data_IF_147386839799
#
_entry.id   IF_147386839799
#
_cell.length_a   1.000
_cell.length_b   1.000
_cell.length_c   1.000
_cell.angle_alpha   90.00
_cell.angle_beta   90.00
_cell.angle_gamma   90.00
#
_symmetry.space_group_name_H-M   'P 1'
#
loop_
_entity.id
_entity.type
_entity.pdbx_description
1 polymer ?
#
# COMPACT_ATOMS: atom_id res chain seq x y z
N UNK A 1 10.45 17.01 -14.51
CA UNK A 1 9.31 15.67 -14.36
C UNK A 1 9.11 15.07 -13.52
N UNK A 2 7.49 14.63 -13.38
CA UNK A 2 7.39 14.44 -12.01
C UNK A 2 7.09 12.77 -12.04
N UNK A 3 7.78 12.35 -11.15
CA UNK A 3 7.63 10.61 -11.04
C UNK A 3 7.21 10.36 -9.50
N UNK A 4 6.21 9.24 -9.32
CA UNK A 4 5.49 8.49 -8.42
C UNK A 4 6.22 7.40 -8.03
N UNK A 5 6.10 7.37 -6.92
CA UNK A 5 6.71 5.58 -6.20
C UNK A 5 5.56 5.40 -4.77
N UNK A 6 5.12 3.93 -5.29
CA UNK A 6 4.01 3.48 -4.02
C UNK A 6 5.21 2.52 -3.40
N UNK A 7 5.62 2.72 -2.04
CA UNK A 7 6.18 2.04 -1.69
C UNK A 7 5.00 1.42 -0.12
N UNK A 8 5.11 0.08 0.13
CA UNK A 8 4.70 -1.22 1.15
C UNK A 8 5.72 -1.65 2.08
N UNK A 9 5.25 -1.11 3.44
CA UNK A 9 6.63 -1.36 4.30
C UNK A 9 5.68 -2.22 5.33
N UNK A 10 5.68 -2.92 5.88
CA UNK A 10 5.89 -3.94 7.21
C UNK A 10 5.84 -3.57 8.44
N UNK A 11 5.38 -3.58 9.74
CA UNK A 11 5.54 -2.90 10.81
C UNK A 11 7.46 -2.93 11.61
N UNK A 12 7.58 -3.89 10.93
CA UNK A 12 9.29 -3.82 10.97
C UNK A 12 9.90 -2.76 10.35
N UNK A 13 9.06 -2.30 9.15
CA UNK A 13 9.95 -1.21 8.30
C UNK A 13 10.55 -2.09 6.82
N UNK A 14 10.41 -2.92 6.45
CA UNK A 14 10.71 -3.77 5.72
C UNK A 14 9.68 -3.70 4.66
N UNK A 15 10.60 -3.42 3.28
CA UNK A 15 9.77 -3.39 1.96
C UNK A 15 9.15 -4.36 1.35
N UNK A 16 8.05 -4.36 1.34
CA UNK A 16 7.53 -5.63 0.94
C UNK A 16 7.29 -5.69 -0.66
N UNK A 17 6.76 -4.29 -0.96
CA UNK A 17 6.52 -3.64 -2.51
C UNK A 17 6.77 -2.52 -2.74
N UNK A 18 7.36 -2.37 -3.87
CA UNK A 18 7.82 -1.59 -4.98
C UNK A 18 7.16 -1.06 -5.94
N UNK A 19 6.63 -0.36 -6.59
CA UNK A 19 6.45 0.12 -7.57
C UNK A 19 6.77 1.74 -8.49
N UNK A 20 7.30 1.76 -9.59
CA UNK A 20 7.09 2.80 -10.31
C UNK A 20 5.85 3.37 -11.09
N UNK A 21 5.34 4.03 -10.73
CA UNK A 21 4.31 4.41 -11.56
C UNK A 21 4.25 5.75 -11.77
N UNK A 22 4.11 6.09 -13.17
CA UNK A 22 3.98 7.43 -14.09
C UNK A 22 4.85 8.57 -14.07
N UNK A 23 5.02 8.91 -14.97
CA UNK A 23 6.03 9.88 -15.64
C UNK A 23 4.78 11.37 -15.70
N UNK A 24 4.71 12.01 -15.05
CA UNK A 24 3.64 13.07 -15.17
C UNK A 24 3.86 14.30 -14.91
N UNK A 25 3.26 15.27 -15.26
CA UNK A 25 3.36 16.98 -14.98
C UNK A 25 2.14 17.82 -14.13
N UNK A 26 2.34 18.27 -13.10
CA UNK A 26 1.78 19.35 -12.17
C UNK A 26 1.68 20.23 -13.13
N UNK A 27 0.63 20.71 -14.05
CA UNK A 27 -0.11 21.60 -14.21
C UNK A 27 -0.60 22.25 -13.44
N UNK A 28 -0.55 23.28 -12.85
CA UNK A 28 -1.42 24.78 -12.06
C UNK A 28 -3.25 24.66 -12.37
N UNK A 29 -3.01 24.02 -13.59
CA UNK A 29 -4.91 23.67 -13.43
C UNK A 29 -5.10 22.31 -13.87
N UNK A 30 -4.62 21.09 -13.55
CA UNK A 30 -4.94 19.90 -13.61
C UNK A 30 -4.87 19.13 -12.20
N UNK A 31 -5.53 18.97 -11.47
CA UNK A 31 -5.81 17.81 -10.26
C UNK A 31 -5.48 16.09 -10.87
N UNK A 32 -4.55 15.50 -10.79
CA UNK A 32 -4.14 14.25 -11.02
C UNK A 32 -4.57 13.21 -9.69
N UNK A 33 -5.46 12.75 -9.66
CA UNK A 33 -6.13 11.68 -9.10
C UNK A 33 -5.65 10.29 -9.49
N UNK A 34 -5.03 9.38 -8.69
CA UNK A 34 -5.19 8.26 -9.06
C UNK A 34 -5.82 7.29 -7.78
N UNK A 35 -6.70 6.52 -8.36
CA UNK A 35 -7.52 5.14 -7.41
C UNK A 35 -6.92 4.09 -7.72
N UNK A 36 -6.15 3.58 -6.97
CA UNK A 36 -5.86 1.61 -7.41
C UNK A 36 -6.38 1.05 -6.34
N UNK A 37 -6.13 -0.26 -6.73
CA UNK A 37 -6.57 -1.33 -5.73
C UNK A 37 -4.86 -2.50 -5.37
N UNK A 38 -5.62 -2.21 -4.22
CA UNK A 38 -4.28 -3.38 -3.78
C UNK A 38 -4.87 -4.39 -3.38
N UNK A 39 -4.25 -5.35 -4.06
CA UNK A 39 -4.29 -7.28 -3.85
C UNK A 39 -3.53 -7.36 -2.61
N UNK A 40 -4.06 -8.11 -1.32
CA UNK A 40 -3.36 -8.75 -0.33
C UNK A 40 -3.38 -9.93 -0.47
N UNK A 41 -2.67 -10.94 -0.93
CA UNK A 41 -2.13 -11.81 -1.18
C UNK A 41 -2.82 -13.09 0.25
N UNK A 42 -3.19 -14.34 0.26
CA UNK A 42 -3.74 -14.50 1.26
C UNK A 42 -2.50 -15.68 2.17
N UNK A 43 -1.52 -15.45 1.82
CA UNK A 43 -0.31 -15.72 2.53
C UNK A 43 0.49 -14.74 3.34
N UNK A 44 0.13 -13.81 3.39
CA UNK A 44 0.65 -12.14 3.95
C UNK A 44 0.62 -12.34 5.11
N UNK A 45 1.33 -12.20 6.16
CA UNK A 45 1.00 -12.44 7.31
C UNK A 45 0.62 -11.18 8.59
N UNK A 46 -0.33 -11.48 8.98
CA UNK A 46 -1.29 -10.75 10.22
C UNK A 46 -0.28 -9.73 10.49
N UNK A 47 -0.08 -8.68 10.13
CA UNK A 47 0.38 -7.56 10.68
C UNK A 47 -0.35 -6.11 10.37
N UNK A 48 0.49 -4.81 10.46
CA UNK A 48 0.38 -3.52 10.35
C UNK A 48 1.07 -3.30 9.20
N UNK A 49 0.78 -2.48 8.04
CA UNK A 49 1.37 -2.06 7.11
C UNK A 49 1.30 -0.96 6.45
N UNK A 50 2.31 -0.09 5.92
CA UNK A 50 2.16 1.38 5.46
C UNK A 50 2.43 1.09 4.29
N UNK A 51 1.05 2.14 4.17
CA UNK A 51 1.88 2.51 2.24
C UNK A 51 1.98 4.07 2.15
N UNK A 52 3.18 4.10 1.29
CA UNK A 52 3.57 5.29 1.47
C UNK A 52 3.65 5.69 -0.31
N UNK A 53 2.92 7.22 -0.48
CA UNK A 53 3.27 7.20 -1.90
C UNK A 53 4.03 9.20 -2.17
N UNK A 54 5.33 8.27 -2.72
CA UNK A 54 6.20 9.46 -2.45
C UNK A 54 6.02 10.34 -3.93
N UNK A 55 6.12 11.85 -4.30
CA UNK A 55 6.75 12.45 -5.50
C UNK A 55 8.20 13.00 -5.26
N UNK A 56 8.77 12.73 -6.48
CA UNK A 56 9.82 12.90 -7.22
C UNK A 56 10.01 13.67 -8.31
N UNK A 57 10.61 14.95 -8.25
CA UNK A 57 11.49 15.30 -9.26
C UNK A 57 12.46 14.09 -10.09
N UNK A 58 12.26 14.06 -11.22
CA UNK A 58 12.34 12.81 -12.28
C UNK A 58 14.22 13.02 -12.31
N UNK A 59 14.55 14.43 -12.84
CA UNK A 59 15.46 14.98 -13.41
C UNK A 59 16.43 14.80 -12.42
N UNK A 60 16.45 15.48 -11.31
CA UNK A 60 16.97 15.70 -10.31
C UNK A 60 17.25 14.69 -8.97
N UNK A 61 16.02 13.73 -8.63
CA UNK A 61 16.03 12.94 -8.09
C UNK A 61 15.27 13.31 -6.70
N UNK A 62 14.89 14.40 -6.43
CA UNK A 62 14.33 15.65 -5.42
C UNK A 62 13.44 14.94 -4.89
N UNK A 63 13.12 14.58 -3.52
CA UNK A 63 11.52 14.26 -3.16
C UNK A 63 11.15 15.57 -2.69
N UNK A 64 9.56 15.66 -3.45
CA UNK A 64 9.18 17.03 -3.51
C UNK A 64 7.80 16.80 -2.11
N UNK A 65 7.47 15.80 -1.89
CA UNK A 65 6.12 15.34 -1.22
C UNK A 65 6.02 14.19 -0.95
N UNK A 66 5.48 13.46 0.13
CA UNK A 66 4.95 12.37 0.39
C UNK A 66 3.96 12.18 1.60
N UNK A 67 3.02 11.14 1.06
CA UNK A 67 1.80 10.55 2.09
C UNK A 67 1.41 9.15 2.35
N UNK A 68 1.37 9.24 3.70
CA UNK A 68 1.27 7.40 3.94
C UNK A 68 -0.01 7.08 4.81
N UNK A 69 -0.43 5.68 4.57
CA UNK A 69 -1.38 5.69 5.17
C UNK A 69 -1.52 4.09 5.45
N UNK A 70 -1.74 3.51 6.79
CA UNK A 70 -1.66 2.43 7.68
C UNK A 70 -3.01 1.56 7.20
N UNK A 71 -2.82 0.38 7.34
CA UNK A 71 -3.66 -0.73 7.52
C UNK A 71 -3.16 -2.10 7.50
N UNK A 72 -4.38 -2.60 8.28
CA UNK A 72 -4.21 -4.23 9.22
C UNK A 72 -4.38 -5.19 8.56
N UNK A 73 -3.45 -5.85 8.18
CA UNK A 73 -3.69 -7.26 7.54
C UNK A 73 -3.72 -8.13 8.70
N UNK A 74 -4.98 -8.74 8.96
CA UNK A 74 -5.61 -9.66 10.02
C UNK A 74 -5.22 -10.85 9.18
N UNK A 75 -4.95 -12.14 10.71
CA UNK A 75 -4.86 -13.58 10.28
C UNK A 75 -6.22 -14.24 9.50
N UNK A 76 -6.01 -14.86 8.83
CA UNK A 76 -6.92 -14.98 8.30
C UNK A 76 -8.01 -16.56 9.01
N UNK A 77 -8.36 -16.44 9.83
CA UNK A 77 -8.97 -17.42 10.38
C UNK A 77 -9.75 -18.92 9.26
N UNK A 78 -8.78 -19.68 8.75
CA UNK A 78 -9.55 -20.61 8.17
C UNK A 78 -10.36 -21.35 9.14
N UNK A 79 -11.50 -20.76 8.95
CA UNK A 79 -12.42 -21.63 10.42
C UNK A 79 -12.34 -22.97 9.60
N UNK A 80 -12.38 -24.07 11.02
CA UNK A 80 -11.93 -25.12 10.59
C UNK A 80 -13.12 -25.76 10.71
N UNK A 81 -13.46 -26.82 10.30
CA UNK A 81 -14.58 -27.63 10.34
C UNK A 81 -15.03 -28.19 11.61
N UNK A 82 -13.79 -27.55 12.35
CA UNK A 82 -14.31 -28.42 14.13
C UNK A 82 -15.15 -26.35 14.72
N UNK A 83 -14.94 -25.56 14.26
CA UNK A 83 -15.50 -24.12 14.32
C UNK A 83 -17.11 -23.89 14.32
N UNK A 84 -17.42 -25.02 13.40
CA UNK A 84 -18.91 -25.15 12.90
C UNK A 84 -19.57 -25.46 14.46
N UNK A 85 -18.97 -26.29 15.37
CA UNK A 85 -19.44 -26.84 16.45
C UNK A 85 -19.55 -26.34 17.21
N UNK A 86 -19.78 -25.07 17.66
CA UNK A 86 -19.74 -23.54 18.71
C UNK A 86 -21.07 -23.68 18.90
N UNK A 87 -22.06 -23.08 17.58
CA UNK A 87 -23.17 -22.52 17.76
C UNK A 87 -24.13 -24.03 17.41
N UNK A 88 -24.45 -24.78 18.36
CA UNK A 88 -25.71 -25.36 19.15
C UNK A 88 -26.43 -25.17 20.23
N UNK A 89 -26.97 -24.52 20.22
CA UNK A 89 -28.31 -23.92 21.30
C UNK A 89 -29.24 -25.29 20.80
#
# INVERSE_FOLDING_TARGET
MLKVVHEIRNSSGIVVKKEWERNGTLDAHSSNSYIGYLYVPSWAPADTYTITGSLYDLDSGMLYDNASVDFNVSETNIMTADDWKIDNW
#
